data_IF_108967507492
#
_entry.id   IF_108967507492
#
_cell.length_a   1.000
_cell.length_b   1.000
_cell.length_c   1.000
_cell.angle_alpha   90.00
_cell.angle_beta   90.00
_cell.angle_gamma   90.00
#
_symmetry.space_group_name_H-M   'P 1'
#
loop_
_entity.id
_entity.type
_entity.pdbx_description
1 polymer ?
#
# COMPACT_ATOMS: atom_id res chain seq x y z
N UNK A 1 -12.25 3.71 -2.26
CA UNK A 1 -11.41 4.08 -1.60
C UNK A 1 -11.28 5.30 -0.54
N UNK A 2 -10.31 5.33 0.37
CA UNK A 2 -9.38 6.77 1.08
C UNK A 2 -8.21 6.65 1.10
N UNK A 3 -8.17 7.23 -0.21
CA UNK A 3 -6.68 7.78 -0.37
C UNK A 3 -6.18 8.66 0.61
N UNK A 4 -5.40 8.28 1.80
CA UNK A 4 -5.12 9.09 2.85
C UNK A 4 -3.35 9.34 2.16
N UNK A 5 -3.22 10.21 1.17
CA UNK A 5 -2.06 10.60 1.08
C UNK A 5 -1.38 11.25 1.79
N UNK A 6 -0.55 11.31 2.67
CA UNK A 6 -0.27 11.92 3.53
C UNK A 6 -0.20 13.83 2.63
N UNK A 7 -1.42 14.42 2.97
CA UNK A 7 -1.46 15.42 2.08
C UNK A 7 -0.32 16.39 1.41
N UNK A 8 -0.68 16.33 -0.32
CA UNK A 8 -0.13 16.62 -0.91
C UNK A 8 1.30 16.65 -1.30
N UNK A 9 1.90 15.48 -2.17
CA UNK A 9 2.72 14.93 -2.50
C UNK A 9 3.37 15.60 -3.91
N UNK A 10 3.91 17.26 -3.49
CA UNK A 10 4.50 17.88 -4.48
C UNK A 10 6.09 17.44 -4.86
N UNK A 11 6.88 16.25 -4.07
CA UNK A 11 7.99 15.39 -4.13
C UNK A 11 8.00 14.34 -5.24
N UNK A 12 9.18 13.45 -4.90
CA UNK A 12 9.16 11.87 -5.45
C UNK A 12 8.52 11.31 -4.42
N UNK A 13 8.03 10.55 -5.15
CA UNK A 13 7.83 9.19 -4.04
C UNK A 13 8.52 7.92 -3.85
N UNK A 14 9.42 7.54 -2.70
CA UNK A 14 10.29 6.46 -2.90
C UNK A 14 9.47 5.72 -2.17
N UNK A 15 8.75 5.50 -1.55
CA UNK A 15 7.29 4.15 -0.86
C UNK A 15 6.21 4.42 -1.26
N UNK A 16 5.46 3.10 -2.15
CA UNK A 16 3.81 3.23 -1.94
C UNK A 16 3.88 2.18 -1.69
N UNK A 17 2.74 2.72 -0.07
CA UNK A 17 2.17 1.68 0.29
C UNK A 17 0.88 1.03 0.16
N UNK A 18 0.40 0.03 -0.15
CA UNK A 18 -1.16 -0.47 -0.32
C UNK A 18 -1.41 -1.19 0.40
N UNK A 19 -2.24 -1.11 1.02
CA UNK A 19 -3.47 -1.84 2.11
C UNK A 19 -4.69 -1.80 2.09
N UNK A 20 -5.73 -2.88 2.58
CA UNK A 20 -6.43 -2.90 2.76
C UNK A 20 -7.30 -3.65 4.55
N UNK A 21 -8.37 -3.07 4.93
CA UNK A 21 -9.14 -3.97 5.68
C UNK A 21 -8.62 -2.74 7.37
N UNK A 22 -8.36 -3.64 8.24
CA UNK A 22 -8.32 -3.30 9.96
C UNK A 22 -6.86 -2.52 10.50
N UNK A 23 -5.55 -3.06 9.53
CA UNK A 23 -4.51 -2.85 9.33
C UNK A 23 -3.97 -0.90 9.20
N UNK A 24 -5.34 -0.42 8.83
CA UNK A 24 -4.93 1.07 8.22
C UNK A 24 -4.44 1.93 9.61
N UNK A 25 -5.03 2.20 10.43
CA UNK A 25 -4.69 3.05 11.23
C UNK A 25 -2.90 2.45 11.83
N UNK A 26 -3.18 1.33 12.42
CA UNK A 26 -1.35 1.00 12.88
C UNK A 26 -0.28 1.19 11.29
N UNK A 27 -0.59 1.24 10.18
CA UNK A 27 0.28 1.91 8.93
C UNK A 27 0.15 3.28 9.49
N UNK A 28 -0.76 3.71 9.47
CA UNK A 28 -0.66 5.69 9.29
C UNK A 28 0.05 5.61 10.48
N UNK A 29 -0.18 5.06 11.83
CA UNK A 29 0.58 5.47 12.85
C UNK A 29 2.56 5.12 12.72
N UNK A 30 2.61 4.50 11.88
CA UNK A 30 4.34 3.72 11.46
C UNK A 30 4.49 4.61 10.11
N UNK A 31 3.94 5.67 9.73
CA UNK A 31 4.47 6.37 8.51
C UNK A 31 4.59 7.57 9.44
N UNK A 32 6.40 7.96 9.39
CA UNK A 32 6.47 8.99 10.01
C UNK A 32 7.44 10.05 8.58
N UNK A 33 7.76 9.38 7.91
CA UNK A 33 8.61 9.99 6.42
C UNK A 33 7.66 10.68 5.23
N UNK A 34 7.83 11.80 4.84
CA UNK A 34 7.01 12.62 4.24
C UNK A 34 7.54 11.82 2.66
N UNK A 35 8.10 11.33 2.42
CA UNK A 35 8.38 10.46 1.12
C UNK A 35 7.76 9.55 1.12
N UNK A 36 7.08 9.06 1.68
CA UNK A 36 5.77 7.68 1.90
C UNK A 36 4.66 7.96 1.49
N UNK A 37 4.19 7.79 0.87
CA UNK A 37 2.81 7.48 -0.33
C UNK A 37 2.25 6.25 0.67
N UNK A 38 1.06 6.36 1.09
CA UNK A 38 -0.01 5.30 1.19
C UNK A 38 -1.54 5.49 0.32
N UNK A 39 -2.00 4.32 -0.27
CA UNK A 39 -2.94 4.08 0.15
C UNK A 39 -3.95 3.39 -0.19
N UNK A 40 -4.87 3.64 0.76
CA UNK A 40 -6.29 2.22 1.11
C UNK A 40 -7.23 1.79 0.92
N UNK A 41 -7.51 0.46 0.21
CA UNK A 41 -8.79 0.38 -0.17
C UNK A 41 -9.68 -0.11 1.17
N UNK A 42 -10.86 0.48 0.81
CA UNK A 42 -11.79 0.37 1.46
C UNK A 42 -12.51 -0.55 1.17
N UNK A 43 -12.36 -0.83 0.03
CA UNK A 43 -13.68 -2.01 -0.78
C UNK A 43 -12.64 -2.94 -1.82
N UNK A 44 -13.05 -3.94 -1.83
CA UNK A 44 -12.17 -4.46 -3.20
C UNK A 44 -12.74 -4.57 -4.06
N UNK A 45 -14.01 -4.13 -4.48
CA UNK A 45 -14.88 -4.52 -5.02
C UNK A 45 -15.79 -3.59 -5.26
N UNK A 46 -16.18 -2.71 -6.58
CA UNK A 46 -14.81 -2.87 -7.66
C UNK A 46 -13.91 -2.34 -7.38
N UNK A 47 -12.69 -2.87 -8.22
CA UNK A 47 -11.29 -2.54 -8.19
C UNK A 47 -11.53 -1.70 -8.73
N UNK A 48 -10.47 -0.50 -8.09
CA UNK A 48 -10.28 0.81 -8.85
C UNK A 48 -8.63 0.89 -9.01
N UNK A 49 -8.49 0.82 -10.09
CA UNK A 49 -6.59 0.45 -10.25
C UNK A 49 -5.76 1.61 -11.12
N UNK A 50 -6.88 2.77 -11.54
CA UNK A 50 -6.27 3.77 -12.03
C UNK A 50 -5.33 4.80 -11.31
N UNK A 51 -6.11 4.89 -10.02
CA UNK A 51 -4.94 5.81 -9.12
C UNK A 51 -3.91 4.81 -8.58
N UNK A 52 -3.99 3.71 -8.45
CA UNK A 52 -3.07 2.61 -8.00
C UNK A 52 -1.73 2.41 -9.15
N UNK A 53 -2.55 2.48 -10.02
CA UNK A 53 -1.23 2.80 -11.52
C UNK A 53 -0.64 3.50 -11.56
N UNK A 54 -1.20 5.15 -11.30
CA UNK A 54 -0.53 6.65 -11.77
C UNK A 54 0.16 6.19 -10.59
N UNK A 55 -0.19 6.25 -8.79
CA UNK A 55 1.08 6.21 -8.25
C UNK A 55 2.19 5.62 -7.94
N UNK A 56 1.91 4.10 -8.43
CA UNK A 56 3.16 3.11 -8.58
C UNK A 56 4.12 3.26 -9.68
N UNK A 57 3.96 3.63 -10.85
CA UNK A 57 4.67 4.57 -11.64
C UNK A 57 5.21 5.96 -10.83
N UNK A 58 4.48 6.51 -10.47
CA UNK A 58 5.64 7.43 -9.49
C UNK A 58 6.42 7.09 -8.57
N UNK A 59 6.21 5.59 -7.74
CA UNK A 59 7.36 5.98 -6.89
C UNK A 59 8.41 4.80 -6.73
N UNK A 60 9.94 5.04 -6.65
CA UNK A 60 10.73 4.10 -6.24
C UNK A 60 10.79 2.82 -5.95
N UNK A 61 9.62 2.41 -5.09
CA UNK A 61 8.96 1.08 -4.66
C UNK A 61 7.55 0.97 -3.69
N UNK A 62 7.33 -0.21 -4.22
CA UNK A 62 5.91 -0.57 -4.15
C UNK A 62 5.90 -1.73 -3.26
N UNK A 63 5.22 -0.94 -2.07
CA UNK A 63 5.03 -2.32 -0.77
C UNK A 63 2.90 -2.78 -0.63
N UNK A 64 3.25 -4.29 -0.87
CA UNK A 64 1.89 -4.63 -0.76
C UNK A 64 1.51 -4.89 1.49
N UNK A 65 0.85 -5.05 1.83
CA UNK A 65 0.23 -4.51 3.04
C UNK A 65 -0.81 -5.31 3.34
N UNK A 66 -1.21 -6.62 3.64
CA UNK A 66 -2.34 -6.98 3.52
C UNK A 66 -2.50 -8.07 4.87
N UNK A 67 -3.54 -8.21 5.56
CA UNK A 67 -3.72 -8.86 6.98
C UNK A 67 -4.27 -10.10 6.88
N UNK A 68 -4.08 -10.66 5.48
CA UNK A 68 -4.25 -11.96 5.24
C UNK A 68 -3.39 -12.90 4.69
N UNK A 69 -3.33 -14.24 5.14
CA UNK A 69 -2.16 -15.15 4.63
C UNK A 69 -2.30 -15.56 2.79
N UNK A 70 -3.10 -15.38 2.55
CA UNK A 70 -3.02 -15.70 0.65
C UNK A 70 -3.02 -14.68 0.05
N UNK A 71 -2.90 -13.37 -0.12
CA UNK A 71 -1.89 -12.55 -0.76
C UNK A 71 -3.25 -12.51 -1.87
N UNK A 72 -4.49 -12.28 -1.54
CA UNK A 72 -5.48 -12.24 -2.44
C UNK A 72 -5.60 -10.70 -3.16
N UNK A 73 -5.23 -9.60 -2.27
CA UNK A 73 -5.60 -8.64 -2.93
C UNK A 73 -3.94 -8.03 -3.97
N UNK A 74 -3.20 -8.81 -3.88
CA UNK A 74 -1.86 -8.72 -4.52
C UNK A 74 -2.40 -9.84 -5.96
N UNK A 75 -3.43 -10.70 -5.82
CA UNK A 75 -3.63 -11.51 -6.69
C UNK A 75 -4.83 -10.68 -7.61
N UNK A 76 -5.68 -10.31 -7.16
CA UNK A 76 -7.07 -9.36 -7.51
C UNK A 76 -6.17 -8.19 -8.19
N UNK A 77 -5.33 -7.45 -7.89
CA UNK A 77 -4.41 -6.41 -8.44
C UNK A 77 -3.82 -6.75 -9.46
N UNK A 78 -2.66 -7.95 -9.71
CA UNK A 78 -1.97 -8.21 -10.69
C UNK A 78 -3.01 -8.38 -11.92
N UNK A 79 -4.53 -9.11 -11.85
CA UNK A 79 -5.23 -10.00 -12.73
C UNK A 79 -5.80 -8.84 -13.11
N UNK A 80 -6.24 -7.16 -12.32
CA UNK A 80 -6.84 -6.29 -13.08
C UNK A 80 -5.96 -5.49 -13.36
N UNK A 81 -4.81 -5.48 -13.43
CA UNK A 81 -4.45 -4.17 -14.02
C UNK A 81 -2.82 -4.59 -14.24
N UNK A 82 -2.24 -5.90 -13.74
CA UNK A 82 -1.41 -6.30 -14.51
C UNK A 82 0.04 -5.93 -13.54
N UNK A 83 -0.32 -5.20 -12.05
CA UNK A 83 0.85 -4.00 -11.47
C UNK A 83 1.48 -5.63 -10.55
N UNK A 84 2.31 -5.65 -10.32
CA UNK A 84 3.35 -6.28 -9.71
C UNK A 84 3.90 -5.17 -8.20
N UNK A 85 3.89 -6.12 -6.99
CA UNK A 85 4.87 -5.22 -5.66
C UNK A 85 5.81 -5.60 -5.67
N UNK A 86 7.18 -4.70 -5.55
CA UNK A 86 8.15 -5.40 -4.80
C UNK A 86 8.34 -5.76 -3.65
N UNK A 87 7.39 -5.77 -2.71
CA UNK A 87 7.71 -6.40 -1.94
C UNK A 87 5.96 -7.13 -1.41
N UNK A 88 5.54 -8.11 -0.07
CA UNK A 88 4.53 -7.85 0.04
C UNK A 88 4.85 -8.61 1.48
N UNK A 89 3.91 -7.60 2.47
CA UNK A 89 4.04 -8.06 3.73
C UNK A 89 2.53 -8.44 4.19
N UNK A 90 2.60 -9.85 3.54
CA UNK A 90 1.58 -10.80 4.79
C UNK A 90 1.60 -10.87 6.02
N UNK A 91 0.47 -10.77 6.99
CA UNK A 91 0.53 -10.95 7.91
C UNK A 91 -1.20 -11.84 8.27
N UNK A 92 -0.83 -12.76 9.04
CA UNK A 92 -2.01 -13.18 10.41
C UNK A 92 -2.13 -13.18 11.60
N UNK A 93 -0.86 -12.27 12.20
CA UNK A 93 -1.31 -12.52 13.28
C UNK A 93 -1.06 -11.50 14.23
N UNK A 94 -1.72 -10.15 13.66
CA UNK A 94 -2.20 -8.87 14.28
C UNK A 94 -1.03 -8.15 14.64
N UNK A 95 0.44 -8.00 14.85
CA UNK A 95 1.72 -7.23 15.19
C UNK A 95 1.65 -6.42 13.66
N UNK A 96 1.36 -5.60 13.59
CA UNK A 96 2.35 -4.67 11.80
C UNK A 96 3.49 -3.95 12.52
N UNK A 97 4.68 -5.18 12.19
CA UNK A 97 5.63 -4.80 11.77
C UNK A 97 5.54 -4.19 9.94
N UNK A 98 5.88 -2.88 9.92
CA UNK A 98 6.48 -2.24 8.64
C UNK A 98 7.75 -2.69 8.41
N UNK A 99 8.48 -3.00 8.25
CA UNK A 99 10.14 -3.49 8.30
C UNK A 99 11.01 -1.74 8.01
N UNK A 100 11.35 -1.76 9.55
CA UNK A 100 11.66 -0.31 9.44
C UNK A 100 12.97 0.11 8.39
N UNK A 101 13.36 -0.84 7.36
CA UNK A 101 14.22 -0.92 6.62
C UNK A 101 13.60 0.03 5.64
N UNK A 102 12.23 0.30 5.49
CA UNK A 102 11.35 1.01 4.54
C UNK A 102 11.27 2.40 4.59
N UNK A 103 11.41 2.86 5.88
CA UNK A 103 11.22 4.17 7.21
C UNK A 103 12.44 4.98 7.26
N UNK A 104 13.73 4.43 6.49
CA UNK A 104 15.09 4.74 7.42
C UNK A 104 16.09 5.24 6.10
#
# INVERSE_FOLDING_TARGET
EKLIVNSDFSGEIDVLVVSWGSNKNVILDSINDESVAYLHYTYLWPLKTEKLVELAAKAKKTVLVEGNAQGQLGMLIKQECGLEFDERVLKFDGRVSVPLQLIS
#
